data_IF_206097634279
#
_entry.id   IF_206097634279
#
_cell.length_a   1.000
_cell.length_b   1.000
_cell.length_c   1.000
_cell.angle_alpha   90.00
_cell.angle_beta   90.00
_cell.angle_gamma   90.00
#
_symmetry.space_group_name_H-M   'P 1'
#
loop_
_entity.id
_entity.type
_entity.pdbx_description
1 polymer ?
#
# COMPACT_ATOMS: atom_id res chain seq x y z
N UNK A 1 4.29 18.23 -16.32
CA UNK A 1 4.16 18.20 -14.54
C UNK A 1 3.69 16.96 -14.42
N UNK A 2 4.71 15.91 -13.68
CA UNK A 2 4.78 14.34 -13.21
C UNK A 2 4.67 13.95 -12.76
N UNK A 3 3.00 13.42 -11.76
CA UNK A 3 2.49 13.18 -10.94
C UNK A 3 3.33 12.29 -10.01
N UNK A 4 4.18 12.54 -9.31
CA UNK A 4 4.71 10.68 -8.69
C UNK A 4 3.37 10.64 -7.61
N UNK A 5 2.83 9.35 -7.88
CA UNK A 5 2.09 8.82 -7.05
C UNK A 5 3.31 8.07 -6.03
N UNK A 6 2.37 8.33 -4.40
CA UNK A 6 3.59 7.40 -3.49
C UNK A 6 2.57 6.14 -3.37
N UNK A 7 2.96 5.42 -3.33
CA UNK A 7 2.15 3.91 -2.45
C UNK A 7 3.36 3.98 -1.31
N UNK A 8 2.37 3.56 -0.38
CA UNK A 8 3.11 2.88 1.31
C UNK A 8 2.57 1.63 0.82
N UNK A 9 3.54 0.83 0.66
CA UNK A 9 3.54 -0.50 1.01
C UNK A 9 4.04 -1.11 2.35
N UNK A 10 2.95 -1.45 3.33
CA UNK A 10 3.21 -2.00 4.46
C UNK A 10 2.97 -3.38 4.54
N UNK A 11 4.24 -3.72 5.30
CA UNK A 11 5.38 -5.55 5.02
C UNK A 11 4.58 -6.18 6.17
N UNK A 12 3.27 -7.11 4.88
CA UNK A 12 2.49 -7.87 6.29
C UNK A 12 3.23 -10.01 6.00
N UNK A 13 3.86 -10.09 7.08
CA UNK A 13 4.47 -11.31 6.54
C UNK A 13 5.81 -11.75 6.33
N UNK A 14 6.50 -12.43 7.49
CA UNK A 14 7.88 -12.90 7.47
C UNK A 14 8.09 -14.36 7.13
N UNK A 15 9.13 -14.96 6.36
CA UNK A 15 9.20 -15.81 5.78
C UNK A 15 8.36 -16.79 4.98
N UNK A 16 9.08 -16.43 3.36
CA UNK A 16 9.33 -17.51 2.48
C UNK A 16 10.09 -16.95 1.90
N UNK A 17 11.33 -17.46 1.61
CA UNK A 17 12.29 -17.05 0.62
C UNK A 17 12.42 -17.86 -0.52
N UNK A 18 11.08 -17.23 -1.07
CA UNK A 18 10.89 -17.30 -2.77
C UNK A 18 11.67 -16.65 -3.31
N UNK A 19 12.10 -17.04 -4.54
CA UNK A 19 13.53 -16.04 -5.35
C UNK A 19 12.51 -15.83 -6.35
N UNK A 20 11.27 -14.83 -5.86
CA UNK A 20 10.58 -14.25 -7.20
C UNK A 20 10.99 -13.30 -7.81
N UNK A 21 10.71 -13.06 -8.90
CA UNK A 21 11.46 -11.85 -9.30
C UNK A 21 10.81 -10.91 -10.29
N UNK A 22 9.78 -10.89 -9.06
CA UNK A 22 8.42 -9.56 -9.16
C UNK A 22 8.23 -9.61 -7.45
N UNK A 23 7.94 -8.28 -7.43
CA UNK A 23 6.69 -7.84 -6.37
C UNK A 23 5.30 -8.04 -6.53
N UNK A 24 4.64 -8.60 -5.70
CA UNK A 24 3.07 -8.33 -5.60
C UNK A 24 2.62 -7.43 -4.95
N UNK A 25 1.85 -6.81 -4.84
CA UNK A 25 1.15 -5.54 -4.05
C UNK A 25 -0.31 -5.97 -4.07
N UNK A 26 -0.82 -6.99 -3.09
CA UNK A 26 -2.41 -6.94 -3.16
C UNK A 26 -3.07 -6.04 -2.24
N UNK A 27 -4.24 -4.95 -2.53
CA UNK A 27 -4.50 -3.68 -2.19
C UNK A 27 -5.54 -4.64 -1.27
N UNK A 28 -4.94 -3.92 0.12
CA UNK A 28 -6.41 -4.64 1.15
C UNK A 28 -7.33 -3.53 1.68
N UNK A 29 -6.72 -2.29 1.27
CA UNK A 29 -7.47 -1.32 2.15
C UNK A 29 -7.23 -0.41 0.56
N UNK A 30 -8.74 0.75 0.72
CA UNK A 30 -8.46 1.66 -0.75
C UNK A 30 -9.33 3.06 0.08
N UNK A 31 -8.43 4.19 -0.67
CA UNK A 31 -9.03 5.54 0.41
C UNK A 31 -8.88 6.72 -0.83
N UNK A 32 -8.35 7.55 -0.26
CA UNK A 32 -8.28 9.09 -0.60
C UNK A 32 -7.74 9.71 0.55
N UNK A 33 -6.90 10.73 -0.01
CA UNK A 33 -6.34 12.08 1.01
C UNK A 33 -6.98 13.04 1.09
N UNK A 34 -7.83 13.59 1.98
CA UNK A 34 -8.34 14.93 2.00
C UNK A 34 -7.60 16.05 1.99
N UNK A 35 -7.90 17.75 1.39
CA UNK A 35 -6.80 18.62 1.35
C UNK A 35 -5.95 18.97 2.55
N UNK A 36 -5.98 18.40 3.96
CA UNK A 36 -5.25 18.14 4.88
C UNK A 36 -3.76 17.53 4.94
N UNK A 37 -3.96 16.37 3.80
CA UNK A 37 -3.14 15.30 3.49
C UNK A 37 -3.85 13.92 4.65
N UNK A 38 -4.84 14.08 5.14
CA UNK A 38 -5.25 13.03 5.80
C UNK A 38 -5.71 11.29 5.39
N UNK A 39 -5.40 10.81 5.72
CA UNK A 39 -5.38 9.51 4.83
C UNK A 39 -7.25 9.08 5.43
N UNK A 40 -8.16 8.89 4.80
CA UNK A 40 -9.36 8.32 4.74
C UNK A 40 -9.89 7.18 4.09
N UNK A 41 -9.63 5.70 4.46
CA UNK A 41 -9.99 4.99 4.25
C UNK A 41 -11.57 4.51 3.94
N UNK A 42 -11.98 4.20 2.73
CA UNK A 42 -13.35 4.38 2.54
C UNK A 42 -13.66 3.10 2.27
N UNK A 43 -12.54 1.84 1.68
CA UNK A 43 -13.17 0.29 1.32
C UNK A 43 -12.05 -0.68 1.85
N UNK A 44 -12.45 -1.57 2.35
CA UNK A 44 -11.84 -2.78 2.97
C UNK A 44 -12.15 -4.12 1.93
N UNK A 45 -11.04 -4.45 1.30
CA UNK A 45 -11.71 -5.15 0.08
C UNK A 45 -11.62 -6.45 0.68
N UNK A 46 -10.95 -7.10 1.71
CA UNK A 46 -10.87 -8.43 2.21
C UNK A 46 -12.21 -8.74 2.36
N UNK A 47 -12.96 -8.43 3.11
CA UNK A 47 -14.48 -8.23 3.18
C UNK A 47 -15.10 -8.79 2.03
N UNK A 48 -15.12 -8.36 1.02
CA UNK A 48 -15.64 -8.65 -0.52
C UNK A 48 -15.18 -10.19 -1.22
N UNK A 49 -13.44 -10.04 -0.59
CA UNK A 49 -12.98 -10.99 -1.54
C UNK A 49 -13.44 -12.72 -0.09
N UNK A 50 -14.02 -12.07 0.91
CA UNK A 50 -14.21 -13.04 1.90
C UNK A 50 -15.91 -13.62 1.50
N UNK A 51 -16.87 -12.80 0.52
CA UNK A 51 -18.10 -12.88 0.24
C UNK A 51 -18.06 -13.90 -0.85
N UNK A 52 -16.75 -13.63 -2.14
CA UNK A 52 -16.64 -14.36 -3.22
C UNK A 52 -16.14 -15.68 -3.07
N UNK A 53 -15.09 -15.70 -1.40
CA UNK A 53 -15.07 -17.50 -0.85
C UNK A 53 -16.15 -17.85 -0.91
N UNK A 54 -17.22 -17.43 0.01
CA UNK A 54 -18.41 -17.88 0.47
C UNK A 54 -19.61 -18.06 -0.62
N UNK A 55 -19.53 -17.49 -1.55
CA UNK A 55 -20.21 -17.90 -2.81
C UNK A 55 -19.58 -18.63 -3.47
N UNK A 56 -18.74 -19.26 -3.30
CA UNK A 56 -17.61 -20.25 -4.51
C UNK A 56 -17.66 -19.70 -5.63
N UNK A 57 -16.95 -18.44 -5.85
CA UNK A 57 -16.88 -17.75 -7.29
C UNK A 57 -15.62 -17.54 -7.09
N UNK A 58 -14.50 -17.65 -6.14
CA UNK A 58 -12.80 -18.11 -6.02
C UNK A 58 -12.59 -18.91 -4.97
N UNK A 59 -11.30 -19.78 -5.48
CA UNK A 59 -10.67 -20.65 -4.18
C UNK A 59 -9.74 -20.09 -3.09
N UNK A 60 -9.18 -18.92 -3.77
CA UNK A 60 -8.00 -17.97 -3.29
C UNK A 60 -7.78 -16.56 -3.62
N UNK A 61 -7.77 -15.90 -2.52
CA UNK A 61 -7.36 -14.79 -2.83
C UNK A 61 -6.29 -14.43 -4.00
N UNK A 62 -4.81 -15.36 -4.67
CA UNK A 62 -4.46 -15.00 -5.57
C UNK A 62 -5.18 -15.21 -7.04
N UNK A 63 -6.72 -15.90 -6.64
CA UNK A 63 -7.36 -15.67 -8.42
C UNK A 63 -7.65 -14.51 -8.61
N UNK A 64 -7.76 -13.52 -7.99
CA UNK A 64 -7.99 -12.12 -7.94
C UNK A 64 -7.16 -11.18 -8.95
N UNK A 65 -7.47 -10.96 -10.03
CA UNK A 65 -6.77 -9.74 -10.85
C UNK A 65 -7.07 -8.33 -10.38
N UNK A 66 -6.64 -8.45 -9.18
CA UNK A 66 -6.58 -7.08 -8.26
C UNK A 66 -4.93 -6.62 -8.12
N UNK A 67 -4.17 -6.92 -8.51
CA UNK A 67 -2.65 -7.41 -7.69
C UNK A 67 -2.14 -6.66 -9.21
N UNK A 68 -0.97 -5.97 -8.63
CA UNK A 68 0.20 -4.74 -8.81
C UNK A 68 1.22 -5.37 -9.11
N UNK A 69 1.66 -6.41 -9.72
CA UNK A 69 2.95 -7.15 -10.60
C UNK A 69 3.81 -6.01 -10.87
N UNK A 70 4.75 -5.99 -10.09
CA UNK A 70 6.46 -5.26 -10.50
C UNK A 70 7.04 -6.00 -10.44
N UNK A 71 7.38 -6.00 -11.80
CA UNK A 71 9.38 -7.39 -12.38
C UNK A 71 10.19 -6.06 -11.57
N UNK A 72 11.36 -7.15 -10.63
CA UNK A 72 12.39 -6.54 -10.20
C UNK A 72 13.50 -5.82 -11.09
N UNK A 73 13.27 -6.23 -12.76
CA UNK A 73 14.05 -5.17 -13.40
C UNK A 73 14.06 -4.25 -13.44
N UNK A 74 12.53 -3.56 -13.83
CA UNK A 74 12.58 -2.32 -13.76
C UNK A 74 12.19 -1.57 -12.40
N UNK A 75 12.90 -2.01 -11.59
CA UNK A 75 12.73 -0.86 -10.18
C UNK A 75 13.99 -0.36 -10.32
N UNK A 76 13.83 0.88 -10.16
CA UNK A 76 14.83 1.92 -9.70
C UNK A 76 15.20 1.95 -8.26
N UNK A 77 14.92 2.14 -7.29
CA UNK A 77 15.09 2.18 -6.28
C UNK A 77 13.93 1.83 -5.14
N UNK A 78 14.68 1.17 -3.99
CA UNK A 78 13.93 0.71 -2.71
C UNK A 78 14.27 1.68 -2.10
N UNK A 79 13.11 2.19 -0.73
CA UNK A 79 14.06 2.47 0.63
C UNK A 79 12.51 2.20 1.76
N UNK A 80 13.36 2.42 2.59
CA UNK A 80 12.48 1.68 3.72
C UNK A 80 11.60 3.31 4.45
N UNK A 81 10.29 3.18 4.37
CA UNK A 81 9.54 4.18 5.00
C UNK A 81 9.34 4.27 6.35
N UNK A 82 9.94 5.07 7.59
CA UNK A 82 9.35 4.87 8.71
C UNK A 82 8.56 6.54 8.94
N UNK A 83 7.19 5.85 8.96
CA UNK A 83 5.92 6.57 9.28
C UNK A 83 5.81 7.96 10.34
N UNK A 84 6.82 7.48 11.26
CA UNK A 84 7.18 8.27 12.67
C UNK A 84 7.95 9.14 12.32
N UNK A 85 9.11 8.86 11.94
CA UNK A 85 10.35 9.60 11.33
C UNK A 85 9.70 10.88 10.39
N UNK A 86 8.91 10.60 9.46
CA UNK A 86 8.23 11.46 8.56
C UNK A 86 7.06 12.34 9.53
N UNK A 87 6.41 11.78 10.27
CA UNK A 87 5.54 12.63 11.27
C UNK A 87 6.37 13.55 11.76
N UNK A 88 7.44 13.20 12.59
CA UNK A 88 8.45 14.10 13.25
C UNK A 88 8.92 14.82 12.29
N UNK A 89 9.36 14.75 10.82
CA UNK A 89 10.07 16.01 10.18
C UNK A 89 8.62 16.63 9.84
N UNK A 90 7.39 16.49 9.48
CA UNK A 90 6.75 17.65 8.82
C UNK A 90 5.95 18.19 10.34
N UNK A 91 6.00 17.94 11.61
CA UNK A 91 5.47 18.62 12.33
C UNK A 91 5.26 20.17 12.40
N UNK A 92 4.19 20.58 12.41
CA UNK A 92 4.82 22.23 12.32
C UNK A 92 5.61 22.92 13.23
N UNK A 93 6.21 23.63 13.05
CA UNK A 93 7.21 24.12 13.53
C UNK A 93 6.47 25.13 14.70
N UNK A 94 6.51 24.62 16.11
CA UNK A 94 5.54 25.52 17.27
C UNK A 94 6.34 27.26 17.67
N UNK A 95 7.33 27.44 16.53
CA UNK A 95 7.84 28.71 16.61
C UNK A 95 7.27 29.64 15.77
N UNK A 96 6.69 30.76 16.14
CA UNK A 96 5.96 31.80 15.86
C UNK A 96 6.96 32.47 15.14
N UNK A 97 7.08 32.47 13.19
CA UNK A 97 7.55 33.21 12.91
C UNK A 97 8.23 34.50 13.55
N UNK A 98 9.05 35.45 13.97
CA UNK A 98 9.54 36.87 14.56
C UNK A 98 9.24 37.47 13.46
#
# INVERSE_FOLDING_TARGET
MVDFFSFIVQWLVPNLITVSNYIRVIPVFSGYRDEQKKLSFTTHYLDVYSEYVKEGRIQSVYELDVDLIITLDNLVSVSYFEIEMYERFNKPSADPKP
#
